data_IF_223462854457
#
_entry.id   IF_223462854457
#
_cell.length_a   1.000
_cell.length_b   1.000
_cell.length_c   1.000
_cell.angle_alpha   90.00
_cell.angle_beta   90.00
_cell.angle_gamma   90.00
#
_symmetry.space_group_name_H-M   'P 1'
#
loop_
_entity.id
_entity.type
_entity.pdbx_description
1 polymer ?
#
# COMPACT_ATOMS: atom_id res chain seq x y z
N UNK A 1 20.68 99.19 -38.45
CA UNK A 1 20.94 98.89 -36.85
C UNK A 1 20.55 97.58 -36.39
N UNK A 2 21.32 96.73 -36.10
CA UNK A 2 21.05 95.53 -36.20
C UNK A 2 20.44 95.09 -35.08
N UNK A 3 19.36 94.39 -34.60
CA UNK A 3 18.42 94.19 -33.15
C UNK A 3 19.11 92.64 -33.34
N UNK A 4 20.19 92.43 -31.77
CA UNK A 4 20.60 91.14 -31.13
C UNK A 4 19.31 90.65 -30.74
N UNK A 5 18.98 89.17 -31.13
CA UNK A 5 18.35 88.56 -30.46
C UNK A 5 19.15 87.87 -29.41
N UNK A 6 18.56 88.03 -28.25
CA UNK A 6 19.04 87.23 -26.99
C UNK A 6 18.58 85.64 -26.74
N UNK A 7 19.25 84.66 -27.24
CA UNK A 7 19.34 83.64 -26.71
C UNK A 7 19.51 82.89 -25.70
N UNK A 8 17.85 83.34 -24.75
CA UNK A 8 17.81 82.26 -23.64
C UNK A 8 18.51 81.17 -23.82
N UNK A 9 19.91 81.06 -23.17
CA UNK A 9 20.22 79.59 -22.95
C UNK A 9 18.97 78.91 -22.25
N UNK A 10 18.55 77.63 -22.38
CA UNK A 10 17.62 76.89 -21.85
C UNK A 10 19.09 75.70 -20.66
N UNK A 11 18.99 76.16 -19.47
CA UNK A 11 19.63 75.60 -18.44
C UNK A 11 18.95 74.38 -18.00
N UNK A 12 20.37 73.31 -18.32
CA UNK A 12 19.57 72.07 -18.30
C UNK A 12 19.52 71.94 -16.68
N UNK A 13 18.04 71.68 -16.31
CA UNK A 13 17.88 70.97 -15.14
C UNK A 13 17.55 70.07 -15.50
N UNK A 14 18.78 69.09 -15.25
CA UNK A 14 18.79 67.79 -15.07
C UNK A 14 19.77 67.30 -14.02
N UNK A 15 20.40 67.97 -13.18
CA UNK A 15 20.98 67.20 -11.81
C UNK A 15 20.57 66.56 -10.71
N UNK A 16 19.67 65.35 -11.29
CA UNK A 16 18.81 64.55 -10.14
C UNK A 16 20.26 63.99 -9.76
N UNK A 17 20.87 64.50 -8.41
CA UNK A 17 21.59 63.64 -7.63
C UNK A 17 21.21 62.07 -7.72
N UNK A 18 22.39 61.07 -8.57
CA UNK A 18 22.23 60.47 -8.43
C UNK A 18 22.00 59.32 -7.22
N UNK A 19 21.33 58.36 -6.98
CA UNK A 19 21.44 58.04 -5.39
C UNK A 19 22.10 57.33 -5.25
N UNK A 20 23.14 57.10 -4.29
CA UNK A 20 23.83 55.95 -3.84
C UNK A 20 23.39 54.82 -2.90
N UNK A 21 24.13 53.88 -3.55
CA UNK A 21 23.92 52.67 -3.05
C UNK A 21 24.24 52.69 -1.25
N UNK A 22 23.08 51.82 -0.68
CA UNK A 22 23.41 51.71 1.45
C UNK A 22 24.75 50.25 0.96
N UNK A 23 25.21 50.84 2.11
CA UNK A 23 26.10 48.78 2.16
C UNK A 23 24.93 47.89 2.48
N UNK A 24 25.80 46.77 1.93
CA UNK A 24 24.78 45.37 2.34
C UNK A 24 24.55 45.08 3.76
N UNK A 25 23.91 44.63 4.43
CA UNK A 25 23.27 44.27 5.56
C UNK A 25 24.36 43.12 6.25
N UNK A 26 25.59 42.64 5.51
CA UNK A 26 25.83 41.69 5.97
C UNK A 26 27.35 42.15 6.36
N UNK A 27 28.02 43.33 6.62
CA UNK A 27 28.23 44.30 6.97
C UNK A 27 28.29 44.70 8.44
N UNK A 28 27.42 44.45 8.69
CA UNK A 28 26.69 45.01 10.17
C UNK A 28 26.34 43.60 10.96
N UNK A 29 26.35 42.45 10.25
CA UNK A 29 25.91 41.23 11.10
C UNK A 29 27.25 40.90 11.73
N UNK A 30 26.75 40.79 13.19
CA UNK A 30 27.79 39.55 14.10
C UNK A 30 27.45 38.20 13.59
N UNK A 31 29.06 37.95 14.10
CA UNK A 31 28.94 36.61 13.47
C UNK A 31 28.41 35.34 14.28
N UNK A 32 28.22 35.70 15.90
CA UNK A 32 27.53 34.99 16.76
C UNK A 32 25.56 35.37 16.85
N UNK A 33 24.97 35.92 16.29
CA UNK A 33 23.81 36.71 15.74
C UNK A 33 22.90 35.43 15.69
N UNK A 34 21.79 35.04 15.74
CA UNK A 34 20.54 34.10 15.54
C UNK A 34 20.18 34.13 13.99
N UNK A 35 21.05 33.10 13.26
CA UNK A 35 20.59 32.60 11.68
C UNK A 35 19.11 33.07 11.50
N UNK A 36 18.22 32.45 12.43
CA UNK A 36 16.69 32.11 12.02
C UNK A 36 15.68 33.28 12.25
N UNK A 37 16.29 34.26 12.71
CA UNK A 37 16.20 36.08 12.44
C UNK A 37 16.16 36.56 11.46
N UNK A 38 17.18 36.04 10.51
CA UNK A 38 17.98 36.76 9.35
C UNK A 38 16.86 35.73 8.58
N UNK A 39 16.38 34.93 8.45
CA UNK A 39 16.16 34.06 7.37
C UNK A 39 14.99 33.15 7.87
N UNK A 40 13.77 33.32 8.11
CA UNK A 40 13.14 32.98 8.86
C UNK A 40 12.09 32.00 8.25
N UNK A 41 11.58 32.20 6.94
CA UNK A 41 11.43 31.40 5.71
C UNK A 41 11.43 31.58 4.43
N UNK A 42 11.10 30.60 3.44
CA UNK A 42 12.00 30.18 2.09
C UNK A 42 11.47 31.41 1.38
N UNK A 43 12.49 32.12 0.69
CA UNK A 43 12.70 33.33 0.27
C UNK A 43 14.04 33.26 -0.98
N UNK A 44 13.76 34.13 -1.50
CA UNK A 44 15.03 34.38 -3.07
C UNK A 44 16.01 34.53 -2.28
N UNK A 45 17.58 33.85 -2.92
CA UNK A 45 18.54 33.94 -2.43
C UNK A 45 18.84 35.60 -2.50
N UNK A 46 18.95 36.61 -1.57
CA UNK A 46 19.73 37.74 -1.51
C UNK A 46 20.85 37.64 -0.60
N UNK A 47 21.83 38.37 -2.05
CA UNK A 47 23.42 38.36 -1.90
C UNK A 47 23.39 39.27 -0.91
N UNK A 48 22.69 40.63 -0.66
CA UNK A 48 23.26 41.76 0.54
C UNK A 48 22.84 41.18 2.02
N UNK A 49 22.36 39.98 2.43
CA UNK A 49 22.00 39.48 3.46
C UNK A 49 22.75 38.02 3.90
N UNK A 50 22.88 37.24 2.52
CA UNK A 50 24.19 36.45 2.87
C UNK A 50 25.35 36.43 3.35
N UNK A 51 25.83 35.98 4.76
CA UNK A 51 27.24 36.91 5.40
C UNK A 51 28.24 35.40 4.52
N UNK A 52 27.90 34.85 3.30
CA UNK A 52 28.94 34.32 2.90
C UNK A 52 29.37 34.35 1.63
N UNK A 53 30.98 34.34 1.63
CA UNK A 53 31.45 34.47 -0.08
C UNK A 53 31.13 33.83 -0.88
N UNK A 54 29.89 33.35 -1.21
CA UNK A 54 29.25 32.42 -2.21
C UNK A 54 29.88 32.81 -4.00
N UNK A 55 30.39 31.69 -4.61
CA UNK A 55 30.30 32.07 -6.02
C UNK A 55 29.66 30.89 -6.57
N UNK A 56 29.59 30.91 -8.03
CA UNK A 56 28.54 29.72 -8.44
C UNK A 56 28.78 30.24 -10.11
N UNK A 57 29.08 29.39 -10.72
CA UNK A 57 28.61 29.37 -12.42
C UNK A 57 30.41 29.28 -12.83
N UNK A 58 30.30 28.63 -14.21
CA UNK A 58 31.21 28.04 -15.02
C UNK A 58 32.68 29.26 -15.46
N UNK A 59 33.91 28.65 -14.77
CA UNK A 59 34.78 29.78 -14.67
C UNK A 59 35.20 29.98 -16.11
N UNK A 60 35.49 31.33 -16.43
CA UNK A 60 36.24 31.58 -17.69
C UNK A 60 37.88 30.94 -17.92
N UNK A 61 38.13 30.45 -18.87
CA UNK A 61 39.71 29.98 -18.80
C UNK A 61 40.80 30.90 -17.91
N UNK A 62 41.25 30.50 -16.83
CA UNK A 62 42.34 30.75 -15.83
C UNK A 62 41.65 31.82 -15.08
N UNK A 63 40.31 31.71 -15.34
CA UNK A 63 39.43 33.28 -14.22
C UNK A 63 38.65 31.99 -12.55
N UNK A 64 38.29 32.46 -12.39
CA UNK A 64 37.68 31.98 -11.14
C UNK A 64 35.97 32.23 -10.75
N UNK A 65 34.96 31.32 -10.43
CA UNK A 65 33.52 31.47 -10.45
C UNK A 65 33.21 33.15 -10.10
N UNK A 66 31.96 33.48 -11.03
CA UNK A 66 31.38 34.74 -10.72
C UNK A 66 30.87 35.03 -8.96
N UNK A 67 30.65 35.38 -8.67
CA UNK A 67 30.89 36.52 -7.50
C UNK A 67 28.83 36.18 -7.12
N UNK A 68 28.51 36.54 -5.59
CA UNK A 68 27.15 36.43 -5.35
C UNK A 68 26.31 37.68 -6.11
N UNK A 69 26.49 38.51 -5.97
CA UNK A 69 26.50 40.01 -6.02
C UNK A 69 25.39 40.08 -7.85
N UNK A 70 24.51 39.92 -8.21
CA UNK A 70 23.54 39.97 -9.47
C UNK A 70 23.74 38.10 -10.08
N UNK A 71 23.95 37.08 -9.54
CA UNK A 71 24.76 36.07 -9.61
C UNK A 71 23.00 35.12 -10.05
N UNK A 72 22.59 35.37 -11.51
CA UNK A 72 21.04 34.68 -11.48
C UNK A 72 21.23 32.73 -10.83
N UNK A 73 22.25 32.00 -11.58
CA UNK A 73 22.03 30.47 -10.77
C UNK A 73 21.95 30.75 -9.74
N UNK A 74 22.60 31.27 -8.60
CA UNK A 74 22.01 31.51 -7.04
C UNK A 74 20.50 31.77 -6.95
N UNK A 75 20.04 32.38 -7.77
CA UNK A 75 18.89 32.83 -7.55
C UNK A 75 18.03 31.51 -7.97
N UNK A 76 18.63 30.59 -8.89
CA UNK A 76 17.58 29.69 -9.76
C UNK A 76 17.33 28.40 -8.37
N UNK A 77 18.41 28.31 -7.52
CA UNK A 77 18.23 27.49 -6.67
C UNK A 77 17.55 27.58 -5.43
N UNK A 78 16.16 26.71 -5.26
CA UNK A 78 15.48 26.37 -3.81
C UNK A 78 16.78 26.56 -2.59
N UNK A 79 17.08 27.45 -2.29
CA UNK A 79 17.83 27.61 -0.85
C UNK A 79 17.57 26.76 0.17
N UNK A 80 17.97 26.48 1.20
CA UNK A 80 17.40 25.78 2.36
C UNK A 80 18.12 26.52 3.61
N UNK A 81 18.25 27.54 3.52
CA UNK A 81 18.79 29.04 4.06
C UNK A 81 17.60 29.23 5.37
N UNK A 82 16.55 28.89 5.51
CA UNK A 82 15.76 29.18 6.55
C UNK A 82 15.31 27.63 7.34
N UNK A 83 16.26 26.54 6.76
CA UNK A 83 15.45 25.26 7.15
C UNK A 83 17.27 24.95 7.86
N UNK A 84 17.93 25.90 8.70
CA UNK A 84 19.10 25.45 9.29
C UNK A 84 19.03 24.03 10.26
N UNK A 85 19.88 23.24 10.73
CA UNK A 85 19.48 22.35 12.00
C UNK A 85 19.08 23.24 12.97
N UNK A 86 19.70 24.54 13.53
CA UNK A 86 19.23 25.26 14.46
C UNK A 86 17.64 25.64 14.66
N UNK A 87 17.22 26.38 13.21
CA UNK A 87 16.14 26.18 12.47
C UNK A 87 15.33 25.30 13.04
N UNK A 88 15.32 23.89 12.70
CA UNK A 88 14.56 23.04 13.10
C UNK A 88 14.34 22.13 13.96
N UNK A 89 15.08 22.30 14.89
CA UNK A 89 15.51 22.26 16.38
C UNK A 89 14.37 23.21 17.04
N UNK A 90 14.44 24.47 16.68
CA UNK A 90 13.70 25.53 17.20
C UNK A 90 12.11 25.06 17.06
N UNK A 91 11.68 24.67 15.55
CA UNK A 91 11.15 24.82 15.54
C UNK A 91 9.84 23.72 15.80
N UNK A 92 10.41 22.50 16.08
CA UNK A 92 10.64 20.96 16.43
C UNK A 92 9.89 21.07 17.58
N UNK A 93 10.67 21.92 18.90
CA UNK A 93 10.40 22.30 19.96
C UNK A 93 9.28 22.76 20.32
N UNK A 94 9.00 24.02 19.38
CA UNK A 94 7.83 24.62 19.46
C UNK A 94 6.09 23.62 18.52
N UNK A 95 6.86 23.03 18.08
CA UNK A 95 5.58 21.89 17.66
C UNK A 95 5.19 20.81 18.31
N UNK A 96 5.85 19.92 19.52
CA UNK A 96 6.03 19.43 20.35
C UNK A 96 4.03 19.22 20.90
N UNK A 97 4.47 20.39 21.54
CA UNK A 97 2.73 20.80 21.93
C UNK A 97 1.28 20.34 21.25
N UNK A 98 2.01 20.13 19.97
CA UNK A 98 0.65 19.49 18.98
C UNK A 98 0.73 18.51 18.63
N UNK A 99 1.75 17.44 19.24
CA UNK A 99 1.91 16.16 18.83
C UNK A 99 1.09 15.36 19.91
N UNK A 100 0.45 14.18 20.27
CA UNK A 100 0.41 13.41 21.40
C UNK A 100 0.97 11.72 21.04
N UNK A 101 1.51 11.83 22.03
CA UNK A 101 1.97 9.68 22.17
C UNK A 101 1.29 9.07 21.87
N UNK A 102 2.17 8.22 21.10
CA UNK A 102 1.63 6.50 20.29
C UNK A 102 1.16 6.07 21.35
N UNK A 103 0.18 5.08 21.28
CA UNK A 103 -0.31 4.24 22.67
C UNK A 103 0.82 3.00 22.52
N UNK A 104 1.08 3.10 23.87
CA UNK A 104 2.30 2.15 24.75
C UNK A 104 1.43 0.34 24.11
N UNK A 105 0.30 0.24 24.07
CA UNK A 105 -0.23 -1.40 24.11
C UNK A 105 0.17 -1.93 22.77
N UNK A 106 -0.03 -1.07 21.37
CA UNK A 106 0.48 -1.42 19.77
C UNK A 106 1.74 -1.00 19.39
N UNK A 107 2.69 -1.76 20.42
CA UNK A 107 4.08 -1.91 19.78
C UNK A 107 4.31 -2.64 18.54
N UNK A 108 3.85 -3.53 18.49
CA UNK A 108 3.90 -4.31 17.12
C UNK A 108 2.98 -4.36 15.90
N UNK A 109 2.64 -4.56 15.03
CA UNK A 109 2.38 -4.55 13.80
C UNK A 109 1.06 -6.11 14.23
N UNK A 110 1.76 -6.72 15.06
CA UNK A 110 0.88 -8.12 15.21
C UNK A 110 -0.61 -7.38 16.23
N UNK A 111 -0.02 -6.75 16.92
CA UNK A 111 -1.08 -6.49 17.84
C UNK A 111 -1.96 -5.17 17.82
N UNK A 112 -1.15 -4.65 16.76
CA UNK A 112 -2.24 -3.78 16.18
C UNK A 112 -3.42 -4.19 15.17
N UNK A 113 -2.80 -5.42 14.52
CA UNK A 113 -3.81 -6.17 13.81
C UNK A 113 -5.03 -7.07 14.62
N UNK A 114 -4.58 -7.45 15.55
CA UNK A 114 -5.92 -7.95 16.28
C UNK A 114 -6.45 -7.09 16.89
N UNK A 115 -6.11 -5.70 17.44
CA UNK A 115 -6.89 -4.74 17.96
C UNK A 115 -7.74 -3.46 16.75
N UNK A 116 -7.26 -3.67 15.75
CA UNK A 116 -7.72 -2.83 14.73
C UNK A 116 -7.64 -3.94 13.10
N UNK A 117 -8.28 -4.69 13.04
CA UNK A 117 -8.23 -5.58 11.75
C UNK A 117 -8.32 -4.75 10.37
N UNK A 118 -9.22 -4.23 10.46
CA UNK A 118 -9.61 -3.31 9.10
C UNK A 118 -8.71 -1.94 8.90
N UNK A 119 -7.72 -1.82 8.10
CA UNK A 119 -6.47 -1.38 7.34
C UNK A 119 -7.25 -0.36 6.02
N UNK A 120 -7.26 1.20 6.16
CA UNK A 120 -7.98 2.41 5.35
C UNK A 120 -7.06 3.33 4.85
N UNK A 121 -6.73 2.77 3.41
CA UNK A 121 -5.40 3.86 2.75
C UNK A 121 -6.56 4.80 1.91
N UNK A 122 -5.70 5.83 2.36
CA UNK A 122 -6.06 7.24 1.31
C UNK A 122 -4.64 8.00 0.98
N UNK A 123 -5.01 8.80 0.29
CA UNK A 123 -3.99 9.14 -0.90
C UNK A 123 -4.26 10.80 -0.96
N UNK A 124 -3.24 11.94 -0.76
CA UNK A 124 -3.46 13.32 -0.51
C UNK A 124 -2.42 13.43 -1.69
N UNK A 125 -2.43 14.26 -2.44
CA UNK A 125 -1.41 14.84 -3.25
C UNK A 125 -1.32 16.69 -3.22
N UNK A 126 0.03 17.07 -3.19
CA UNK A 126 0.46 18.21 -2.97
C UNK A 126 1.28 18.28 -4.36
N UNK A 127 0.18 19.52 -4.79
CA UNK A 127 0.96 20.07 -6.01
C UNK A 127 1.17 21.62 -6.63
N UNK A 128 2.22 22.14 -6.86
CA UNK A 128 2.44 23.41 -7.12
C UNK A 128 1.43 24.07 -8.59
N UNK A 129 0.74 24.74 -7.97
CA UNK A 129 -0.56 25.22 -9.01
C UNK A 129 -1.31 26.45 -7.82
N UNK A 130 -2.47 26.81 -8.63
CA UNK A 130 -3.55 27.65 -7.77
C UNK A 130 -4.71 26.67 -7.96
N UNK A 131 -4.99 25.45 -8.35
CA UNK A 131 -6.03 24.49 -7.85
C UNK A 131 -5.20 23.24 -7.03
N UNK A 132 -5.97 22.99 -6.11
CA UNK A 132 -5.97 21.71 -5.25
C UNK A 132 -6.60 20.77 -5.30
N UNK A 133 -7.37 20.73 -6.45
CA UNK A 133 -8.00 19.65 -7.24
C UNK A 133 -7.79 18.62 -7.13
N UNK A 134 -7.78 17.11 -6.76
CA UNK A 134 -7.04 15.98 -7.29
C UNK A 134 -8.27 15.11 -7.08
N UNK A 135 -8.46 14.44 -9.22
CA UNK A 135 -9.25 13.54 -8.73
C UNK A 135 -8.58 12.10 -7.81
N UNK A 136 -7.56 11.79 -8.11
CA UNK A 136 -6.87 10.52 -7.14
C UNK A 136 -7.54 10.14 -5.73
N UNK A 137 -7.32 11.80 -5.28
CA UNK A 137 -7.83 12.18 -3.93
C UNK A 137 -8.51 11.48 -3.25
N UNK A 138 -9.88 10.94 -3.87
CA UNK A 138 -11.06 10.10 -3.98
C UNK A 138 -11.23 8.97 -3.17
N UNK A 139 -9.86 8.25 -3.95
CA UNK A 139 -10.44 6.57 -3.85
C UNK A 139 -10.43 6.29 -2.33
N UNK A 140 -10.38 5.30 -1.58
CA UNK A 140 -10.71 4.72 -0.77
C UNK A 140 -10.54 2.85 -1.09
N UNK A 141 -9.25 2.39 -0.42
CA UNK A 141 -9.43 1.06 -0.05
C UNK A 141 -9.39 0.36 1.14
N UNK A 142 -9.90 -0.21 1.51
CA UNK A 142 -10.12 -0.91 2.82
C UNK A 142 -9.88 -2.26 2.74
N UNK A 143 -8.89 -2.53 3.62
CA UNK A 143 -8.12 -3.98 3.40
C UNK A 143 -8.46 -4.83 4.80
N UNK A 144 -9.18 -6.43 4.67
CA UNK A 144 -9.23 -7.02 6.02
C UNK A 144 -9.04 -8.18 5.37
N UNK A 145 -8.58 -8.43 6.72
CA UNK A 145 -8.24 -10.57 6.66
C UNK A 145 -9.37 -11.12 7.31
N UNK A 146 -9.56 -12.16 6.06
CA UNK A 146 -11.52 -13.06 6.72
C UNK A 146 -11.00 -13.68 8.32
N UNK A 147 -9.76 -13.96 8.32
CA UNK A 147 -9.66 -14.81 9.75
C UNK A 147 -9.76 -13.68 10.83
N UNK A 148 -10.12 -12.70 10.51
CA UNK A 148 -10.62 -11.73 11.52
C UNK A 148 -11.98 -11.55 12.15
N UNK A 149 -12.60 -12.00 11.08
CA UNK A 149 -14.01 -12.15 10.75
C UNK A 149 -14.70 -12.65 11.77
N UNK A 150 -16.00 -12.81 12.07
CA UNK A 150 -16.98 -13.86 12.77
C UNK A 150 -17.42 -14.56 11.53
N UNK A 151 -16.77 -15.29 10.60
CA UNK A 151 -17.57 -16.36 9.64
C UNK A 151 -17.14 -17.52 9.72
N UNK A 152 -18.60 -18.77 9.32
CA UNK A 152 -17.96 -20.06 9.47
C UNK A 152 -17.52 -20.34 8.10
N UNK A 153 -17.51 -21.56 8.17
CA UNK A 153 -16.70 -22.48 6.80
C UNK A 153 -18.02 -22.01 5.49
N UNK A 154 -18.89 -21.92 5.92
CA UNK A 154 -20.25 -22.04 4.61
C UNK A 154 -20.24 -20.46 4.48
N UNK A 155 -20.38 -19.29 5.60
CA UNK A 155 -20.61 -17.81 4.66
C UNK A 155 -18.73 -17.21 4.50
N UNK A 156 -17.62 -18.07 4.93
CA UNK A 156 -16.36 -17.86 4.44
C UNK A 156 -16.27 -18.47 3.03
N UNK A 157 -16.78 -19.35 2.50
CA UNK A 157 -16.51 -19.56 1.16
C UNK A 157 -17.47 -18.82 0.10
N UNK A 158 -18.81 -18.61 0.93
CA UNK A 158 -19.96 -17.59 -0.03
C UNK A 158 -19.18 -16.81 -0.52
N UNK A 159 -18.55 -15.61 0.85
CA UNK A 159 -18.28 -14.62 0.47
C UNK A 159 -16.83 -14.62 -0.23
N UNK A 160 -15.88 -15.28 -0.50
CA UNK A 160 -15.04 -15.42 -1.42
C UNK A 160 -15.55 -15.86 -2.89
N UNK A 161 -16.21 -16.55 -3.02
CA UNK A 161 -17.17 -16.61 -4.77
C UNK A 161 -18.06 -15.04 -4.48
N UNK A 162 -18.59 -14.32 -3.44
CA UNK A 162 -19.26 -13.46 -4.11
C UNK A 162 -18.24 -12.01 -4.31
N UNK A 163 -17.06 -11.73 -3.73
CA UNK A 163 -15.81 -10.98 -4.04
C UNK A 163 -15.31 -11.01 -4.96
N UNK A 164 -14.90 -12.67 -5.35
CA UNK A 164 -13.85 -12.56 -6.49
C UNK A 164 -13.02 -12.42 -6.73
N UNK A 165 -11.65 -11.73 -7.79
CA UNK A 165 -11.01 -10.93 -7.49
C UNK A 165 -10.01 -10.36 -6.31
N UNK A 166 -11.17 -9.52 -5.97
CA UNK A 166 -10.73 -8.86 -4.49
C UNK A 166 -10.39 -9.63 -3.43
N UNK A 167 -10.46 -10.93 -3.18
CA UNK A 167 -9.84 -11.79 -2.08
C UNK A 167 -8.02 -12.52 -2.51
N UNK A 168 -7.77 -12.53 -2.21
CA UNK A 168 -5.96 -13.07 -1.88
C UNK A 168 -5.88 -14.45 -0.65
N UNK A 169 -5.72 -15.59 -1.53
CA UNK A 169 -6.12 -16.51 -0.97
C UNK A 169 -4.22 -16.79 -0.26
N UNK A 170 -3.55 -16.36 -0.96
CA UNK A 170 -2.26 -16.21 -0.64
C UNK A 170 -2.14 -15.68 1.08
N UNK A 171 -2.44 -14.84 1.32
CA UNK A 171 -2.35 -13.68 2.50
C UNK A 171 -3.64 -13.17 3.08
N UNK A 172 -5.23 -14.38 2.82
CA UNK A 172 -6.18 -14.10 3.28
C UNK A 172 -7.18 -12.95 3.79
N UNK A 173 -6.26 -11.97 2.78
CA UNK A 173 -7.08 -10.62 2.63
C UNK A 173 -8.14 -10.22 1.66
N UNK A 174 -8.80 -9.85 1.75
CA UNK A 174 -10.22 -8.68 1.18
C UNK A 174 -9.72 -7.31 0.84
N UNK A 175 -9.40 -6.84 -0.38
CA UNK A 175 -9.59 -5.87 -0.65
C UNK A 175 -10.87 -4.98 -1.33
N UNK A 176 -11.27 -4.09 -0.70
CA UNK A 176 -12.03 -3.24 -1.49
C UNK A 176 -11.85 -2.06 -1.80
N UNK A 177 -11.84 -1.60 -2.97
CA UNK A 177 -11.27 0.08 -3.80
C UNK A 177 -13.03 0.65 -4.21
N UNK A 178 -12.79 2.03 -3.35
CA UNK A 178 -14.37 2.42 -4.00
C UNK A 178 -13.61 3.68 -4.42
N UNK A 179 -14.70 4.06 -5.43
CA UNK A 179 -14.35 5.73 -6.07
C UNK A 179 -14.93 6.26 -7.15
N UNK A 180 -16.20 5.68 -6.44
CA UNK A 180 -17.37 6.23 -7.25
C UNK A 180 -17.99 7.79 -7.06
N UNK A 181 -17.77 7.44 -5.90
CA UNK A 181 -18.47 9.16 -5.51
C UNK A 181 -17.24 10.29 -5.68
N UNK A 182 -18.04 11.45 -5.56
CA UNK A 182 -16.44 12.57 -5.73
C UNK A 182 -16.07 12.55 -4.37
N UNK A 183 -16.77 12.88 -3.20
CA UNK A 183 -15.77 12.72 -1.84
C UNK A 183 -15.67 11.66 -1.17
N UNK A 184 -14.41 11.72 -1.09
CA UNK A 184 -13.41 10.28 0.17
C UNK A 184 -14.04 10.09 0.97
N UNK A 185 -14.92 10.66 2.46
CA UNK A 185 -15.73 10.18 2.78
C UNK A 185 -16.66 9.32 2.59
N UNK A 186 -17.63 9.71 1.44
CA UNK A 186 -18.80 9.17 0.48
C UNK A 186 -17.98 7.43 0.04
N UNK A 187 -17.06 7.89 -0.48
CA UNK A 187 -16.55 6.52 -0.94
C UNK A 187 -15.95 5.52 0.43
N UNK A 188 -14.98 6.63 1.36
CA UNK A 188 -15.28 5.14 2.50
C UNK A 188 -16.48 5.27 3.49
N UNK A 189 -17.72 5.72 3.27
CA UNK A 189 -18.83 5.34 3.95
C UNK A 189 -19.49 3.99 3.33
N UNK A 190 -19.05 4.20 1.58
CA UNK A 190 -19.78 3.33 0.71
C UNK A 190 -18.75 1.65 0.96
N UNK A 191 -17.58 2.09 1.51
CA UNK A 191 -16.48 1.03 1.55
C UNK A 191 -17.16 -0.46 2.20
N UNK A 192 -17.33 0.63 4.09
CA UNK A 192 -17.75 0.10 4.93
C UNK A 192 -19.19 -0.51 4.44
N UNK A 193 -20.01 0.26 3.96
CA UNK A 193 -21.57 -0.45 3.60
C UNK A 193 -21.64 -1.81 2.89
N UNK A 194 -20.67 -1.65 1.92
CA UNK A 194 -20.13 -2.82 1.12
C UNK A 194 -19.84 -4.20 1.76
N UNK A 195 -18.72 -4.08 2.64
CA UNK A 195 -18.00 -4.88 3.50
C UNK A 195 -19.23 -5.42 4.45
N UNK A 196 -20.28 -4.53 4.96
CA UNK A 196 -21.14 -4.91 5.88
C UNK A 196 -22.42 -5.52 5.58
N UNK A 197 -22.47 -5.17 4.21
CA UNK A 197 -23.82 -5.76 3.31
C UNK A 197 -23.13 -7.57 2.90
N UNK A 198 -22.03 -7.83 2.24
CA UNK A 198 -21.43 -8.99 1.67
C UNK A 198 -20.97 -9.86 3.28
N UNK A 199 -20.57 -9.32 4.16
CA UNK A 199 -20.87 -10.08 5.38
C UNK A 199 -22.21 -10.38 5.93
N UNK A 200 -23.12 -9.43 6.05
CA UNK A 200 -24.63 -10.38 6.10
C UNK A 200 -24.95 -11.33 5.24
N UNK A 201 -24.71 -11.32 3.56
CA UNK A 201 -25.47 -11.78 2.67
C UNK A 201 -24.83 -13.11 2.58
N UNK A 202 -23.15 -12.96 2.94
CA UNK A 202 -22.81 -14.67 3.80
C UNK A 202 -23.13 -15.58 4.19
N UNK A 203 -23.80 -15.14 5.68
CA UNK A 203 -24.69 -15.61 6.55
C UNK A 203 -26.07 -16.13 5.96
N UNK A 204 -27.01 -15.62 4.76
CA UNK A 204 -27.75 -16.36 4.21
C UNK A 204 -27.89 -17.59 3.39
N UNK A 205 -28.26 -18.25 3.81
CA UNK A 205 -28.30 -19.85 2.86
C UNK A 205 -30.02 -19.46 2.20
N UNK A 206 -29.71 -19.29 0.55
CA UNK A 206 -30.61 -19.39 -0.26
C UNK A 206 -30.99 -20.82 -1.06
N UNK A 207 -32.38 -21.27 -1.22
CA UNK A 207 -32.93 -22.38 -1.79
C UNK A 207 -31.90 -23.09 -2.54
N UNK A 208 -31.19 -21.99 -3.92
CA UNK A 208 -30.22 -22.51 -4.85
C UNK A 208 -28.78 -22.80 -4.68
N UNK A 209 -28.32 -22.42 -3.33
CA UNK A 209 -27.08 -23.10 -2.71
C UNK A 209 -27.31 -24.71 -2.50
N UNK A 210 -28.18 -25.05 -2.59
CA UNK A 210 -28.81 -26.51 -2.27
C UNK A 210 -28.23 -27.40 -3.60
N UNK A 211 -28.57 -26.58 -4.76
CA UNK A 211 -28.19 -27.00 -6.15
C UNK A 211 -26.68 -26.85 -6.73
N UNK A 212 -25.65 -26.63 -5.76
CA UNK A 212 -24.07 -26.68 -5.36
C UNK A 212 -23.88 -27.79 -6.39
N UNK A 213 -22.78 -27.85 -7.63
CA UNK A 213 -22.37 -29.12 -8.18
C UNK A 213 -21.35 -29.22 -7.41
N UNK A 214 -20.54 -30.16 -7.79
CA UNK A 214 -18.83 -30.80 -7.58
C UNK A 214 -18.24 -29.87 -8.09
N UNK A 215 -18.48 -29.36 -9.84
CA UNK A 215 -17.82 -27.99 -10.44
C UNK A 215 -17.26 -27.08 -9.49
N UNK A 216 -18.63 -26.52 -8.63
CA UNK A 216 -18.19 -24.97 -7.62
C UNK A 216 -17.54 -25.87 -6.82
N UNK A 217 -17.37 -26.84 -6.12
CA UNK A 217 -16.66 -26.80 -5.05
C UNK A 217 -15.20 -26.32 -4.65
N UNK A 218 -14.59 -25.54 -4.03
CA UNK A 218 -13.42 -24.75 -3.87
C UNK A 218 -12.67 -26.12 -3.35
N UNK A 219 -13.14 -26.87 -2.93
CA UNK A 219 -12.06 -27.93 -2.06
C UNK A 219 -12.60 -29.12 -2.50
N UNK A 220 -12.17 -30.23 -2.84
CA UNK A 220 -12.09 -31.55 -3.21
C UNK A 220 -13.01 -32.28 -1.63
N UNK A 221 -13.94 -32.78 -1.94
CA UNK A 221 -14.74 -33.17 -0.81
C UNK A 221 -14.63 -35.09 -1.29
N UNK A 222 -14.19 -35.89 -0.82
CA UNK A 222 -13.71 -37.25 -0.94
C UNK A 222 -15.32 -37.93 -0.96
N UNK A 223 -16.07 -37.67 0.23
CA UNK A 223 -17.68 -38.39 0.56
C UNK A 223 -18.87 -38.03 -0.95
N UNK A 224 -19.22 -38.79 -1.27
CA UNK A 224 -20.17 -39.04 -2.56
C UNK A 224 -19.48 -39.13 -3.50
N UNK A 225 -17.95 -38.65 -4.01
CA UNK A 225 -17.11 -38.65 -5.20
C UNK A 225 -17.18 -39.59 -5.72
N UNK A 226 -16.71 -39.38 -7.12
CA UNK A 226 -16.48 -41.00 -8.07
C UNK A 226 -15.50 -41.60 -7.71
N UNK A 227 -14.28 -40.82 -6.60
CA UNK A 227 -13.03 -41.76 -6.25
C UNK A 227 -13.39 -42.59 -4.92
N UNK A 228 -14.71 -42.00 -4.45
CA UNK A 228 -15.00 -43.20 -3.43
C UNK A 228 -15.67 -44.70 -3.89
N UNK A 229 -17.06 -43.91 -5.45
CA UNK A 229 -17.56 -45.12 -5.53
C UNK A 229 -16.83 -46.26 -6.71
N UNK A 230 -15.29 -45.74 -7.07
CA UNK A 230 -14.70 -46.38 -7.41
C UNK A 230 -13.94 -47.26 -6.83
N UNK A 231 -13.27 -46.95 -5.77
CA UNK A 231 -12.56 -48.02 -4.68
C UNK A 231 -13.37 -48.73 -4.07
N UNK A 232 -14.64 -48.34 -3.46
CA UNK A 232 -15.59 -49.32 -3.08
C UNK A 232 -16.26 -50.57 -4.17
N UNK A 233 -16.37 -50.13 -5.51
CA UNK A 233 -16.23 -50.70 -6.43
C UNK A 233 -15.23 -51.62 -6.72
N UNK A 234 -14.10 -51.74 -6.42
CA UNK A 234 -12.78 -52.06 -6.61
C UNK A 234 -12.60 -53.19 -5.78
N UNK A 235 -12.99 -53.16 -4.71
CA UNK A 235 -12.62 -54.01 -3.15
C UNK A 235 -14.04 -54.60 -3.16
N UNK A 236 -14.97 -54.40 -3.61
CA UNK A 236 -16.24 -55.15 -3.85
C UNK A 236 -15.71 -56.48 -4.86
N UNK A 237 -15.13 -56.29 -5.75
CA UNK A 237 -14.97 -57.02 -6.85
C UNK A 237 -13.40 -58.12 -6.67
N UNK A 238 -12.34 -57.38 -5.60
CA UNK A 238 -11.54 -58.11 -5.27
C UNK A 238 -12.17 -59.00 -3.98
N UNK A 239 -13.13 -58.79 -2.92
CA UNK A 239 -13.49 -59.80 -2.08
C UNK A 239 -14.38 -60.89 -2.35
N UNK A 240 -15.36 -60.38 -3.99
CA UNK A 240 -15.75 -61.31 -4.44
C UNK A 240 -14.71 -62.57 -5.15
N UNK A 241 -13.69 -62.14 -5.74
CA UNK A 241 -12.45 -63.01 -6.26
C UNK A 241 -11.71 -64.24 -5.31
N UNK A 242 -11.68 -63.40 -4.09
CA UNK A 242 -11.57 -64.00 -3.00
C UNK A 242 -12.06 -64.76 -1.93
N UNK A 243 -13.42 -64.95 -2.13
CA UNK A 243 -14.53 -65.71 -1.77
C UNK A 243 -14.62 -65.61 -0.14
N UNK A 244 -14.70 -63.94 0.33
CA UNK A 244 -14.59 -63.49 1.45
C UNK A 244 -16.27 -63.08 1.34
N UNK A 245 -16.63 -63.47 3.02
CA UNK A 245 -18.19 -63.39 3.21
C UNK A 245 -18.28 -61.00 2.90
N UNK A 246 -19.61 -60.84 2.39
CA UNK A 246 -20.24 -60.12 2.41
C UNK A 246 -19.43 -59.07 3.42
N UNK A 247 -19.08 -57.73 3.22
CA UNK A 247 -19.15 -56.89 4.46
C UNK A 247 -19.55 -55.38 3.82
N UNK A 248 -20.21 -54.97 5.42
CA UNK A 248 -21.50 -53.29 4.49
C UNK A 248 -20.29 -52.65 4.63
N UNK A 249 -20.86 -52.06 3.69
CA UNK A 249 -20.10 -50.17 2.98
C UNK A 249 -19.59 -49.48 3.96
N UNK A 250 -20.24 -49.57 5.20
CA UNK A 250 -19.28 -48.93 6.76
C UNK A 250 -18.21 -49.72 6.88
N UNK A 251 -18.15 -50.66 7.30
CA UNK A 251 -16.88 -51.65 7.46
C UNK A 251 -15.35 -51.45 6.34
N UNK A 252 -16.12 -51.28 4.90
CA UNK A 252 -15.13 -51.04 4.12
C UNK A 252 -14.19 -49.62 4.29
N UNK A 253 -15.41 -48.45 4.74
CA UNK A 253 -14.93 -47.21 4.53
C UNK A 253 -14.37 -46.82 6.01
N UNK A 254 -14.47 -47.99 6.91
CA UNK A 254 -13.97 -47.61 8.17
C UNK A 254 -11.95 -48.23 7.73
N UNK A 255 -12.05 -49.00 7.07
CA UNK A 255 -10.76 -49.50 7.00
C UNK A 255 -9.61 -48.80 6.69
N UNK A 256 -8.43 -48.79 7.60
CA UNK A 256 -7.35 -48.35 7.23
C UNK A 256 -6.38 -48.00 6.13
N UNK A 257 -6.98 -49.06 5.18
CA UNK A 257 -6.52 -48.99 3.60
C UNK A 257 -6.94 -47.82 2.77
N UNK A 258 -8.53 -47.68 3.03
CA UNK A 258 -9.55 -46.78 2.16
C UNK A 258 -9.43 -45.33 2.84
N UNK A 259 -9.17 -44.91 4.37
CA UNK A 259 -8.80 -43.98 5.14
C UNK A 259 -7.57 -43.42 4.41
N UNK A 260 -6.35 -44.47 4.52
CA UNK A 260 -5.04 -43.51 3.86
C UNK A 260 -5.17 -43.44 2.41
N UNK A 261 -6.11 -44.06 1.77
CA UNK A 261 -6.21 -43.54 0.40
C UNK A 261 -7.18 -42.38 0.33
N UNK A 262 -7.76 -42.08 0.91
CA UNK A 262 -8.82 -41.12 0.75
C UNK A 262 -7.82 -39.75 1.26
N UNK A 263 -7.06 -39.85 2.33
CA UNK A 263 -6.37 -38.50 2.87
C UNK A 263 -5.21 -38.44 1.28
N UNK A 264 -4.94 -39.44 1.27
CA UNK A 264 -3.98 -38.75 -0.22
C UNK A 264 -4.61 -38.04 -1.66
N UNK A 265 -6.03 -38.54 -1.79
CA UNK A 265 -6.76 -38.02 -2.70
C UNK A 265 -7.21 -37.04 -2.49
N UNK A 266 -7.23 -36.17 -1.09
CA UNK A 266 -7.94 -35.17 -0.51
C UNK A 266 -6.76 -34.24 -1.11
N UNK A 267 -5.21 -34.51 -0.23
CA UNK A 267 -4.38 -33.72 -0.26
C UNK A 267 -3.77 -33.61 -1.63
N UNK A 268 -3.69 -34.93 -2.47
CA UNK A 268 -3.36 -34.31 -4.15
C UNK A 268 -4.55 -33.02 -4.67
N UNK A 269 -5.50 -33.60 -4.58
CA UNK A 269 -6.70 -32.35 -5.29
C UNK A 269 -6.61 -31.33 -4.91
N UNK A 270 -6.35 -31.17 -3.55
CA UNK A 270 -6.54 -29.60 -2.95
C UNK A 270 -5.27 -28.89 -2.88
N UNK A 271 -4.38 -29.38 -2.14
CA UNK A 271 -2.81 -29.01 -2.30
C UNK A 271 -2.02 -29.39 -3.42
N UNK A 272 -2.58 -30.16 -4.31
CA UNK A 272 -1.35 -30.05 -5.84
C UNK A 272 -0.74 -31.22 -5.61
N UNK A 273 -0.32 -31.37 -7.33
CA UNK A 273 0.50 -32.18 -7.39
C UNK A 273 2.04 -32.39 -7.64
N UNK A 274 2.54 -32.85 -6.10
CA UNK A 274 3.81 -32.89 -5.56
C UNK A 274 4.36 -34.11 -5.81
N UNK A 275 5.67 -34.24 -6.06
CA UNK A 275 6.17 -35.86 -5.94
C UNK A 275 5.96 -36.30 -5.10
N UNK A 276 5.79 -35.99 -3.43
CA UNK A 276 5.22 -36.03 -2.21
C UNK A 276 3.78 -36.78 -2.72
N UNK A 277 3.31 -36.01 -2.79
CA UNK A 277 1.78 -36.36 -2.96
C UNK A 277 1.37 -37.67 -3.93
N UNK A 278 2.28 -37.45 -5.06
CA UNK A 278 2.17 -38.29 -5.80
C UNK A 278 2.69 -39.98 -5.48
N UNK A 279 3.67 -39.67 -4.61
CA UNK A 279 4.26 -40.99 -4.00
C UNK A 279 3.42 -41.19 -2.86
N UNK A 280 2.79 -40.81 -2.22
CA UNK A 280 1.86 -41.53 -0.70
C UNK A 280 0.37 -42.23 -1.50
N UNK A 281 0.04 -41.45 -2.50
CA UNK A 281 -0.96 -41.71 -3.21
C UNK A 281 -0.58 -43.19 -4.16
N UNK A 282 0.54 -43.34 -4.54
CA UNK A 282 1.04 -44.63 -5.04
C UNK A 282 1.33 -45.64 -4.35
N UNK A 283 1.63 -45.08 -3.20
CA UNK A 283 1.74 -46.27 -1.75
C UNK A 283 0.52 -46.88 -1.35
N UNK A 284 -0.55 -45.88 -1.08
CA UNK A 284 -2.04 -45.88 -0.68
C UNK A 284 -2.45 -46.82 -1.80
N UNK A 285 -2.50 -46.52 -2.82
CA UNK A 285 -3.40 -47.52 -3.96
C UNK A 285 -2.59 -48.96 -4.23
N UNK A 286 -1.73 -49.24 -3.55
CA UNK A 286 -0.94 -50.20 -4.05
C UNK A 286 -1.21 -50.74 -2.61
N UNK A 287 -1.59 -50.76 -1.25
CA UNK A 287 -2.18 -51.34 -0.13
C UNK A 287 -3.18 -51.14 -0.06
N UNK A 288 -4.29 -50.73 -1.19
CA UNK A 288 -5.62 -50.80 -1.53
C UNK A 288 -5.71 -52.05 -1.91
N UNK A 289 -4.74 -52.49 -3.20
CA UNK A 289 -4.78 -53.56 -4.12
C UNK A 289 -4.29 -54.72 -4.06
N UNK A 290 -3.48 -54.52 -2.69
CA UNK A 290 -2.62 -55.78 -2.33
C UNK A 290 -1.19 -56.36 -3.24
N UNK A 291 -0.56 -55.23 -3.83
CA UNK A 291 0.10 -55.24 -4.63
C UNK A 291 1.91 -55.33 -3.66
N UNK A 292 2.47 -56.54 -3.51
CA UNK A 292 3.96 -56.04 -2.76
C UNK A 292 4.45 -55.83 -3.93
N UNK A 293 6.00 -54.85 -3.51
CA UNK A 293 6.96 -54.63 -4.49
C UNK A 293 7.78 -55.39 -5.03
N UNK A 294 7.74 -55.43 -6.54
CA UNK A 294 8.66 -56.03 -7.36
C UNK A 294 9.95 -55.58 -6.81
N UNK A 295 10.73 -56.24 -6.23
CA UNK A 295 12.15 -56.33 -6.01
C UNK A 295 12.89 -55.87 -7.01
#
# INVERSE_FOLDING_TARGET
IIGALVQRGRTSQNDKYRRETATPRTEKMEVDQDWTSVYPVAAAFKPSCVPLPLRMGYPVKRGVPPVKEGNLELLKIPNFLHLTPVAIRKHCAALKDFCTEWPADVDNDEKCMQHFPIEVDTVDYISAGPSVRNPKARMVTLTVKLSSLNLDDHAKKKLIKLVGERYCKGTDTLTITTDRCPLRRQNYDYGVYLLTVLFHESWKTEEWEKEKTEADMEEYIWENSASEKNALETLVRIRAGDRTEEVSRQELLASQKILAYRKSVVELKNEGETDKNLSEYKNSVRRLLNMSELQ
#
